data_IF_373390627474
#
_entry.id   IF_373390627474
#
_cell.length_a   1.000
_cell.length_b   1.000
_cell.length_c   1.000
_cell.angle_alpha   90.00
_cell.angle_beta   90.00
_cell.angle_gamma   90.00
#
_symmetry.space_group_name_H-M   'P 1'
#
loop_
_entity.id
_entity.type
_entity.pdbx_description
1 polymer ?
#
# COMPACT_ATOMS: atom_id res chain seq x y z
N UNK A 1 1.13 16.12 -1.69
CA UNK A 1 1.31 16.43 -0.74
C UNK A 1 1.14 18.00 -0.75
N UNK A 2 2.27 18.78 -1.28
CA UNK A 2 2.08 19.77 -0.40
C UNK A 2 1.46 20.59 -1.55
N UNK A 3 1.31 20.71 -3.03
CA UNK A 3 -0.39 20.97 -3.72
C UNK A 3 -1.43 20.77 -3.52
N UNK A 4 -1.93 19.63 -2.70
CA UNK A 4 -3.28 19.21 -2.08
C UNK A 4 -3.07 20.34 -0.74
N UNK A 5 -2.20 20.17 -0.18
CA UNK A 5 -2.44 20.71 1.51
C UNK A 5 -2.05 22.30 0.97
N UNK A 6 -1.95 22.72 -0.02
CA UNK A 6 -2.23 24.22 -0.25
C UNK A 6 -3.51 24.58 -1.22
N UNK A 7 -4.70 23.25 -1.04
CA UNK A 7 -5.80 23.57 -1.84
C UNK A 7 -6.25 23.19 -3.30
N UNK A 8 -5.16 23.47 -3.83
CA UNK A 8 -4.77 23.52 -5.50
C UNK A 8 -5.36 21.86 -5.78
N UNK A 9 -5.22 20.94 -5.22
CA UNK A 9 -6.03 19.89 -5.55
C UNK A 9 -6.85 19.37 -4.46
N UNK A 10 -8.30 18.95 -5.04
CA UNK A 10 -9.50 18.77 -4.38
C UNK A 10 -9.59 17.45 -4.58
N UNK A 11 -10.41 17.04 -3.39
CA UNK A 11 -10.74 15.23 -3.09
C UNK A 11 -9.45 14.48 -3.14
N UNK A 12 -8.16 14.81 -2.50
CA UNK A 12 -6.78 14.57 -2.29
C UNK A 12 -7.17 13.21 -1.22
N UNK A 13 -7.05 12.28 -1.44
CA UNK A 13 -7.13 11.00 -0.60
C UNK A 13 -6.05 11.46 0.53
N UNK A 14 -6.73 11.17 2.12
CA UNK A 14 -5.51 10.91 3.22
C UNK A 14 -5.31 12.42 3.62
N UNK A 15 -5.58 13.52 2.78
CA UNK A 15 -6.15 14.73 2.89
C UNK A 15 -7.22 15.89 3.20
N UNK A 16 -8.04 15.27 2.48
CA UNK A 16 -9.32 15.99 2.35
C UNK A 16 -10.37 15.26 1.95
N UNK A 17 -10.07 14.21 1.78
CA UNK A 17 -10.62 12.63 0.98
C UNK A 17 -10.45 11.68 1.59
N UNK A 18 -11.16 10.70 2.47
CA UNK A 18 -10.51 9.74 3.33
C UNK A 18 -10.07 8.32 2.78
N UNK A 19 -9.10 7.43 3.25
CA UNK A 19 -8.59 6.30 2.61
C UNK A 19 -9.38 5.09 3.37
N UNK A 20 -10.05 4.21 2.97
CA UNK A 20 -10.53 3.30 3.75
C UNK A 20 -9.72 2.05 3.36
N UNK A 21 -9.12 1.31 4.66
CA UNK A 21 -7.85 0.18 4.38
C UNK A 21 -8.43 -0.67 4.29
N UNK A 22 -8.25 -1.49 3.78
CA UNK A 22 -8.46 -3.15 3.28
C UNK A 22 -8.85 -4.02 4.53
N UNK A 23 -10.29 -3.97 4.90
CA UNK A 23 -10.84 -5.54 5.62
C UNK A 23 -9.79 -6.52 5.93
N UNK A 24 -9.99 -6.90 4.54
CA UNK A 24 -9.39 -8.32 4.36
C UNK A 24 -8.47 -8.40 3.48
N UNK A 25 -6.87 -7.74 3.33
CA UNK A 25 -6.21 -7.98 2.74
C UNK A 25 -5.63 -9.51 2.64
N UNK A 26 -5.02 -10.07 1.76
CA UNK A 26 -4.05 -11.13 1.51
C UNK A 26 -2.73 -11.13 2.03
N UNK A 27 -2.58 -9.58 1.67
CA UNK A 27 -0.97 -9.23 2.64
C UNK A 27 -0.66 -7.53 2.46
N UNK A 28 -0.23 -7.38 3.82
CA UNK A 28 0.07 -5.50 4.10
C UNK A 28 1.43 -6.03 4.44
N UNK A 29 1.85 -4.71 3.51
CA UNK A 29 3.24 -4.60 3.48
C UNK A 29 3.70 -3.10 4.23
N UNK A 30 4.49 -2.80 5.28
CA UNK A 30 4.90 -1.31 5.75
C UNK A 30 6.10 -0.97 5.27
N UNK A 31 5.66 -0.43 4.36
CA UNK A 31 7.11 0.00 3.51
C UNK A 31 7.93 1.57 4.14
N UNK A 32 7.60 1.42 5.55
CA UNK A 32 8.68 2.59 6.48
C UNK A 32 9.48 1.36 6.81
N UNK A 33 9.15 0.45 7.19
CA UNK A 33 10.16 -0.78 7.69
C UNK A 33 10.74 -2.01 7.13
N UNK A 34 10.45 -1.25 5.71
CA UNK A 34 11.14 -2.69 4.89
C UNK A 34 11.93 -1.69 3.85
N UNK A 35 12.62 -2.31 2.94
CA UNK A 35 13.32 -2.10 1.40
C UNK A 35 13.00 -2.48 0.62
N UNK A 36 12.03 -2.10 -0.41
CA UNK A 36 11.72 -2.83 -1.69
C UNK A 36 12.09 -3.72 -2.00
N UNK A 37 13.00 -4.30 -2.35
CA UNK A 37 13.69 -5.79 -2.28
C UNK A 37 12.65 -6.49 -1.51
N UNK A 38 12.84 -6.48 0.17
CA UNK A 38 12.49 -7.68 1.28
C UNK A 38 10.71 -7.46 0.91
N UNK A 39 10.13 -6.13 0.80
CA UNK A 39 8.88 -6.00 0.18
C UNK A 39 8.38 -6.89 -0.83
N UNK A 40 8.76 -6.74 -1.77
CA UNK A 40 9.03 -7.47 -3.19
C UNK A 40 8.69 -9.22 -2.49
N UNK A 41 9.91 -9.28 -1.57
CA UNK A 41 9.76 -10.84 -1.86
C UNK A 41 8.91 -11.76 -0.48
N UNK A 42 8.54 -10.56 0.43
CA UNK A 42 6.66 -11.01 1.06
C UNK A 42 5.82 -11.45 0.15
N UNK A 43 6.15 -10.49 -0.41
CA UNK A 43 4.50 -10.75 -1.86
C UNK A 43 4.86 -11.70 -2.51
N UNK A 44 5.97 -12.38 -3.01
CA UNK A 44 6.25 -13.60 -3.87
C UNK A 44 6.10 -14.62 -3.21
N UNK A 45 6.46 -14.59 -1.64
CA UNK A 45 6.27 -15.95 -0.66
C UNK A 45 4.74 -16.22 -0.62
N UNK A 46 3.60 -14.53 -0.62
CA UNK A 46 2.00 -14.98 -0.52
C UNK A 46 1.86 -15.61 -1.94
N UNK A 47 2.28 -15.28 -2.66
CA UNK A 47 1.71 -15.86 -4.00
C UNK A 47 1.86 -17.33 -4.24
N UNK A 48 3.00 -18.14 -3.79
CA UNK A 48 3.80 -18.91 -3.60
C UNK A 48 2.53 -19.52 -2.42
N UNK A 49 2.34 -19.37 -1.24
CA UNK A 49 1.55 -19.88 -0.46
C UNK A 49 0.01 -20.27 -0.93
N UNK A 50 -0.24 -18.99 -1.57
CA UNK A 50 -1.61 -19.25 -2.46
C UNK A 50 -1.76 -20.11 -3.37
N UNK A 51 -0.91 -20.92 -3.99
CA UNK A 51 -0.81 -21.43 -5.01
C UNK A 51 -0.10 -20.62 -6.66
N UNK A 52 -0.07 -19.56 -6.58
CA UNK A 52 -0.36 -19.07 -8.13
C UNK A 52 0.81 -19.26 -8.86
N UNK A 53 2.42 -19.54 -7.63
CA UNK A 53 3.36 -19.79 -8.24
C UNK A 53 4.24 -20.94 -7.91
N UNK A 54 5.19 -20.95 -8.45
CA UNK A 54 6.35 -21.98 -7.95
C UNK A 54 7.84 -21.52 -7.72
#
# INVERSE_FOLDING_TARGET
YAKARAGLIKEFTGIDDPYEEPETAEVTIDTQALTPELAAHRILVKLENLGFIR
#
